data_IF_241457350427
#
_entry.id   IF_241457350427
#
_cell.length_a   1.000
_cell.length_b   1.000
_cell.length_c   1.000
_cell.angle_alpha   90.00
_cell.angle_beta   90.00
_cell.angle_gamma   90.00
#
_symmetry.space_group_name_H-M   'P 1'
#
loop_
_entity.id
_entity.type
_entity.pdbx_description
1 polymer ?
#
# COMPACT_ATOMS: atom_id res chain seq x y z
N UNK A 1 22.57 -72.87 6.59
CA UNK A 1 22.86 -71.49 5.75
C UNK A 1 22.78 -69.82 6.69
N UNK A 2 23.66 -69.77 7.24
CA UNK A 2 24.93 -69.26 7.19
C UNK A 2 25.36 -68.41 6.33
N UNK A 3 25.97 -67.11 6.22
CA UNK A 3 26.74 -66.46 6.67
C UNK A 3 26.47 -64.95 7.33
N UNK A 4 26.91 -65.09 8.41
CA UNK A 4 27.27 -63.10 8.69
C UNK A 4 28.46 -62.62 8.31
N UNK A 5 28.62 -61.47 8.12
CA UNK A 5 29.99 -60.92 8.55
C UNK A 5 29.49 -59.36 9.11
N UNK A 6 30.32 -59.05 9.89
CA UNK A 6 30.79 -57.86 10.91
C UNK A 6 32.21 -57.01 10.15
N UNK A 7 32.56 -55.77 10.39
CA UNK A 7 33.90 -55.03 11.04
C UNK A 7 33.20 -53.79 10.89
N UNK A 8 33.72 -53.29 11.23
CA UNK A 8 34.07 -52.53 12.47
C UNK A 8 35.17 -51.77 12.06
N UNK A 9 35.77 -50.75 12.39
CA UNK A 9 37.19 -50.12 13.15
C UNK A 9 37.24 -48.78 13.16
N UNK A 10 37.22 -48.59 14.78
CA UNK A 10 37.83 -46.55 14.75
C UNK A 10 39.11 -46.23 14.76
N UNK A 11 39.79 -45.39 15.52
CA UNK A 11 39.99 -44.43 15.65
C UNK A 11 41.53 -43.83 14.89
N UNK A 12 42.07 -42.04 15.12
CA UNK A 12 42.51 -42.04 16.25
C UNK A 12 42.66 -40.58 16.32
N UNK A 13 42.65 -40.22 17.79
CA UNK A 13 43.91 -39.65 18.32
C UNK A 13 44.39 -37.68 18.41
N UNK A 14 43.96 -36.85 19.00
CA UNK A 14 44.66 -36.24 19.80
C UNK A 14 45.76 -35.37 18.91
N UNK A 15 45.99 -34.43 18.88
CA UNK A 15 47.09 -33.30 19.05
C UNK A 15 47.17 -31.83 19.70
N UNK A 16 48.13 -31.74 20.90
CA UNK A 16 48.36 -30.49 21.34
C UNK A 16 49.12 -29.82 20.13
N UNK A 17 49.36 -28.34 19.69
CA UNK A 17 50.30 -27.45 20.66
C UNK A 17 50.10 -25.72 20.80
N UNK A 18 50.37 -25.53 21.66
CA UNK A 18 51.06 -24.64 22.11
C UNK A 18 51.96 -23.60 21.59
N UNK A 19 52.08 -21.82 21.41
CA UNK A 19 52.99 -21.16 21.32
C UNK A 19 52.52 -20.37 20.97
N UNK A 20 52.92 -18.42 21.41
CA UNK A 20 53.75 -18.04 22.59
C UNK A 20 54.17 -16.61 22.37
N UNK A 21 54.20 -15.39 22.98
CA UNK A 21 54.65 -14.54 22.66
C UNK A 21 54.76 -13.64 21.48
N UNK A 22 54.26 -12.21 22.12
CA UNK A 22 55.22 -10.80 22.37
C UNK A 22 54.29 -9.71 22.24
N UNK A 23 53.67 -8.47 22.87
CA UNK A 23 54.60 -7.39 23.10
C UNK A 23 55.01 -6.38 21.84
N UNK A 24 54.66 -4.91 21.83
CA UNK A 24 54.52 -3.67 22.98
C UNK A 24 54.21 -2.34 21.85
N UNK A 25 53.19 -1.48 22.41
CA UNK A 25 52.87 -0.55 21.44
C UNK A 25 53.27 0.70 21.49
N UNK A 26 52.43 1.53 20.82
CA UNK A 26 52.96 2.92 20.44
C UNK A 26 51.63 3.60 19.82
N UNK A 27 51.13 4.77 20.59
CA UNK A 27 51.52 5.55 21.58
C UNK A 27 50.60 7.10 21.57
N UNK A 28 51.00 7.66 22.87
CA UNK A 28 49.97 8.34 23.70
C UNK A 28 49.81 10.04 22.81
N UNK A 29 48.93 10.82 22.80
CA UNK A 29 49.14 11.85 22.19
C UNK A 29 48.15 12.48 23.05
N UNK A 30 48.20 13.14 24.25
CA UNK A 30 47.24 13.69 24.67
C UNK A 30 47.48 15.57 24.09
N UNK A 31 46.74 16.09 24.38
CA UNK A 31 46.49 17.68 24.19
C UNK A 31 44.65 17.89 24.46
N UNK A 32 44.90 18.53 25.60
CA UNK A 32 44.18 19.76 26.14
C UNK A 32 43.02 20.71 24.83
N UNK A 33 41.53 20.62 26.16
CA UNK A 33 40.66 21.77 25.35
C UNK A 33 39.43 22.47 26.86
N UNK A 34 39.83 22.85 27.66
CA UNK A 34 39.33 22.90 28.74
C UNK A 34 37.90 23.49 28.70
N UNK A 35 37.27 23.44 29.23
CA UNK A 35 36.12 24.21 30.29
C UNK A 35 35.99 25.61 29.77
N UNK A 36 34.19 26.21 29.19
CA UNK A 36 34.20 27.49 29.66
C UNK A 36 32.80 27.86 30.23
N UNK A 37 33.06 28.01 31.15
CA UNK A 37 31.91 28.46 31.84
C UNK A 37 31.57 29.59 32.42
N UNK A 38 31.11 30.30 32.49
CA UNK A 38 31.31 31.84 32.17
C UNK A 38 29.31 32.04 32.41
N UNK A 39 28.67 32.72 33.60
CA UNK A 39 27.41 33.04 34.17
C UNK A 39 27.03 34.49 34.29
N UNK A 40 25.97 35.08 33.94
CA UNK A 40 25.24 36.08 34.43
C UNK A 40 25.44 37.45 33.65
N UNK A 41 24.60 38.81 32.99
CA UNK A 41 24.04 39.53 34.05
C UNK A 41 22.30 39.66 33.17
N UNK A 42 21.48 39.55 33.89
CA UNK A 42 19.76 40.22 33.56
C UNK A 42 20.30 42.22 33.90
N UNK A 43 19.70 42.94 32.91
CA UNK A 43 19.32 43.97 33.69
C UNK A 43 18.22 44.88 32.77
N UNK A 44 17.14 44.90 33.14
CA UNK A 44 15.88 45.55 32.37
C UNK A 44 15.69 46.96 32.42
N UNK A 45 15.03 47.49 31.95
CA UNK A 45 14.18 48.87 31.76
C UNK A 45 13.69 48.75 30.09
N UNK A 46 12.70 49.46 29.86
CA UNK A 46 11.25 50.17 30.03
C UNK A 46 10.19 50.92 29.42
N UNK A 47 9.26 50.64 29.39
CA UNK A 47 8.29 51.70 28.44
C UNK A 47 8.39 51.74 27.14
N UNK A 48 6.92 51.26 26.72
CA UNK A 48 5.70 52.10 27.07
C UNK A 48 5.13 52.80 25.73
N UNK A 49 3.61 52.19 25.77
CA UNK A 49 2.52 52.72 25.00
C UNK A 49 2.68 53.24 23.77
N UNK A 50 1.48 52.96 22.76
CA UNK A 50 -0.17 52.67 22.90
C UNK A 50 -0.52 52.83 21.54
N UNK A 51 -1.50 52.09 21.01
CA UNK A 51 -3.11 52.26 20.43
C UNK A 51 -2.82 53.03 19.11
N UNK A 52 -3.41 52.67 17.54
CA UNK A 52 -4.82 52.31 17.60
C UNK A 52 -4.82 51.99 15.57
N UNK A 53 -5.27 51.03 15.39
CA UNK A 53 -6.89 50.52 14.51
C UNK A 53 -7.19 51.23 13.22
N UNK A 54 -7.26 49.89 12.45
CA UNK A 54 -8.68 50.25 11.63
C UNK A 54 -8.08 50.80 10.09
N UNK A 55 -8.75 50.04 8.67
CA UNK A 55 -9.26 48.71 8.45
C UNK A 55 -8.84 49.56 6.65
N UNK A 56 -8.94 48.02 6.27
CA UNK A 56 -9.44 47.57 4.47
C UNK A 56 -8.66 48.13 3.47
N UNK A 57 -8.22 47.38 2.17
CA UNK A 57 -8.58 47.37 1.60
C UNK A 57 -7.34 46.12 0.46
N UNK A 58 -8.35 45.19 0.08
CA UNK A 58 -8.18 44.31 -0.83
C UNK A 58 -7.33 45.01 -2.01
N UNK A 59 -6.30 44.23 -2.73
CA UNK A 59 -6.26 44.40 -4.08
C UNK A 59 -4.72 43.01 -4.23
N UNK A 60 -5.82 41.88 -4.28
CA UNK A 60 -4.44 40.80 -5.62
C UNK A 60 -4.14 42.07 -6.76
N UNK A 61 -2.81 41.64 -7.10
CA UNK A 61 -2.18 41.64 -8.24
C UNK A 61 -0.79 41.42 -8.21
N UNK A 62 -0.38 39.76 -8.41
CA UNK A 62 0.73 39.31 -8.76
C UNK A 62 2.08 40.51 -9.14
N UNK A 63 3.07 39.85 -9.07
CA UNK A 63 4.61 40.24 -9.41
C UNK A 63 5.34 41.25 -8.45
N UNK A 64 5.70 40.67 -7.72
CA UNK A 64 7.15 40.80 -7.09
C UNK A 64 7.98 40.18 -7.82
N UNK A 65 8.00 40.81 -9.14
CA UNK A 65 10.16 41.11 -9.07
C UNK A 65 11.11 41.34 -8.28
N UNK A 66 11.61 40.52 -7.33
CA UNK A 66 13.14 41.43 -6.91
C UNK A 66 14.00 40.40 -6.63
N UNK A 67 15.14 39.34 -6.37
CA UNK A 67 16.32 40.89 -7.56
C UNK A 67 17.11 39.76 -8.01
N UNK A 68 18.00 40.43 -8.14
CA UNK A 68 19.52 39.99 -9.28
C UNK A 68 20.60 38.82 -8.74
N UNK A 69 19.74 38.06 -7.96
CA UNK A 69 20.49 37.04 -6.99
C UNK A 69 20.05 35.83 -7.84
N UNK A 70 19.04 35.73 -8.58
CA UNK A 70 18.82 34.46 -9.35
C UNK A 70 20.03 33.87 -10.46
N UNK A 71 20.80 34.85 -10.63
CA UNK A 71 22.06 34.37 -12.03
C UNK A 71 23.01 33.76 -11.12
N UNK A 72 23.09 33.47 -9.75
CA UNK A 72 24.23 32.77 -9.30
C UNK A 72 23.97 31.57 -8.71
N UNK A 73 23.77 30.84 -8.53
CA UNK A 73 23.55 29.01 -9.01
C UNK A 73 24.94 28.64 -9.85
N UNK A 74 24.69 27.24 -9.49
CA UNK A 74 25.41 26.23 -10.26
C UNK A 74 24.48 25.19 -11.04
N UNK A 75 24.87 24.19 -11.62
CA UNK A 75 23.92 23.09 -11.99
C UNK A 75 25.14 21.88 -11.79
N UNK A 76 24.05 20.61 -10.81
CA UNK A 76 24.46 19.34 -10.86
C UNK A 76 23.93 18.65 -11.97
N UNK A 77 24.89 17.75 -12.83
CA UNK A 77 24.24 16.77 -13.85
C UNK A 77 25.08 15.03 -12.87
N UNK A 78 24.27 14.15 -12.62
CA UNK A 78 24.68 12.99 -12.27
C UNK A 78 23.65 11.62 -12.65
N UNK A 79 23.86 10.88 -13.09
CA UNK A 79 23.00 9.73 -13.33
C UNK A 79 21.55 9.82 -12.98
N UNK A 80 20.39 9.40 -13.51
CA UNK A 80 19.07 9.18 -13.23
C UNK A 80 19.07 7.73 -12.22
N UNK A 81 19.63 8.30 -10.88
CA UNK A 81 18.85 7.13 -9.68
C UNK A 81 18.02 7.70 -8.52
N UNK A 82 16.87 7.16 -8.67
CA UNK A 82 15.81 7.60 -7.41
C UNK A 82 16.11 7.88 -6.13
N UNK A 83 17.16 7.35 -5.80
CA UNK A 83 17.62 7.39 -4.56
C UNK A 83 18.38 8.19 -4.16
N UNK A 84 19.29 8.72 -5.20
CA UNK A 84 20.43 9.79 -5.58
C UNK A 84 19.21 11.30 -5.62
N UNK A 85 18.75 11.19 -6.45
CA UNK A 85 17.11 11.77 -6.45
C UNK A 85 16.90 12.69 -5.31
N UNK A 86 16.73 11.29 -4.42
CA UNK A 86 15.49 11.70 -3.27
C UNK A 86 16.81 12.21 -2.29
N UNK A 87 18.08 12.03 -2.49
CA UNK A 87 19.45 12.23 -1.11
C UNK A 87 19.63 13.64 -1.47
N UNK A 88 19.32 13.73 -3.13
CA UNK A 88 20.08 15.28 -3.55
C UNK A 88 18.63 16.40 -2.96
N UNK A 89 17.38 16.18 -3.37
CA UNK A 89 16.20 16.53 -2.81
C UNK A 89 16.18 17.12 -1.37
N UNK A 90 16.92 16.24 -1.17
CA UNK A 90 16.92 16.48 0.65
C UNK A 90 18.00 17.37 0.89
N UNK A 91 19.13 17.10 0.47
CA UNK A 91 20.13 18.05 0.43
C UNK A 91 19.98 19.48 0.08
N UNK A 92 19.30 19.53 -1.14
CA UNK A 92 19.39 20.66 -2.11
C UNK A 92 17.08 21.05 -1.62
N UNK A 93 16.41 21.45 -0.78
CA UNK A 93 15.29 21.44 -1.21
C UNK A 93 15.18 22.55 -2.38
N UNK A 94 15.68 23.74 -2.10
CA UNK A 94 15.37 24.76 -3.62
C UNK A 94 15.96 24.20 -4.93
N UNK A 95 16.98 23.51 -4.97
CA UNK A 95 16.73 22.96 -6.36
C UNK A 95 15.70 22.49 -6.87
N UNK A 96 16.35 22.63 -8.91
CA UNK A 96 14.73 23.20 -9.66
C UNK A 96 15.41 22.55 -10.77
N UNK A 97 14.68 21.37 -11.15
CA UNK A 97 15.37 20.36 -12.63
C UNK A 97 15.11 21.56 -13.52
N UNK A 98 16.30 21.56 -15.10
CA UNK A 98 16.41 21.95 -15.86
C UNK A 98 16.05 21.16 -16.99
N UNK A 99 15.02 21.06 -17.69
CA UNK A 99 15.10 19.97 -19.02
C UNK A 99 15.83 20.12 -20.22
N UNK A 100 16.29 21.53 -20.55
CA UNK A 100 16.64 21.96 -21.56
C UNK A 100 18.68 21.25 -21.57
N UNK A 101 18.61 21.08 -20.60
CA UNK A 101 20.36 21.06 -19.73
C UNK A 101 20.38 19.39 -19.25
N UNK A 102 19.00 18.74 -18.82
CA UNK A 102 19.38 17.61 -18.33
C UNK A 102 20.23 17.95 -16.49
N UNK A 103 19.79 19.04 -15.64
CA UNK A 103 20.49 19.27 -14.55
C UNK A 103 19.85 19.75 -14.02
N UNK A 104 20.03 19.82 -12.29
CA UNK A 104 19.41 20.39 -11.20
C UNK A 104 20.42 21.60 -11.15
N UNK A 105 19.58 22.74 -11.46
CA UNK A 105 20.10 24.37 -10.84
C UNK A 105 19.69 24.12 -9.18
N UNK A 106 21.13 24.81 -8.55
CA UNK A 106 21.31 24.92 -7.31
C UNK A 106 21.19 26.53 -7.12
N UNK A 107 20.63 26.73 -6.48
CA UNK A 107 20.76 28.78 -6.62
C UNK A 107 21.43 28.75 -5.21
N UNK A 108 22.42 29.66 -5.51
CA UNK A 108 23.46 30.29 -4.08
C UNK A 108 24.86 30.49 -4.73
N UNK A 109 25.58 31.78 -4.37
CA UNK A 109 26.84 31.58 -4.29
C UNK A 109 27.85 30.27 -4.14
N UNK A 110 27.44 29.86 -2.88
CA UNK A 110 28.52 28.45 -2.90
C UNK A 110 27.39 27.07 -3.67
N UNK A 111 26.92 27.60 -4.42
CA UNK A 111 26.38 26.23 -5.33
C UNK A 111 27.18 25.34 -5.63
N UNK A 112 28.22 25.33 -6.36
CA UNK A 112 29.45 24.64 -7.09
C UNK A 112 30.41 24.20 -5.89
N UNK A 113 30.42 24.40 -5.01
CA UNK A 113 31.62 24.12 -4.12
C UNK A 113 30.40 23.15 -3.08
N UNK A 114 29.04 23.22 -2.31
CA UNK A 114 28.15 22.44 -2.43
C UNK A 114 27.71 21.29 -3.09
N UNK A 115 27.57 21.51 -4.48
CA UNK A 115 27.69 20.00 -5.19
C UNK A 115 28.44 19.54 -5.29
N UNK A 116 29.57 20.14 -5.65
CA UNK A 116 30.87 19.35 -5.73
C UNK A 116 31.19 18.15 -4.40
N UNK A 117 30.79 19.10 -3.51
CA UNK A 117 31.09 18.32 -1.70
C UNK A 117 29.80 17.29 -1.82
N UNK A 118 28.58 17.70 -2.31
CA UNK A 118 27.37 16.46 -2.06
C UNK A 118 28.42 15.46 -3.41
N UNK A 119 28.20 15.36 -4.45
CA UNK A 119 28.95 14.92 -5.69
C UNK A 119 29.92 14.02 -4.83
N UNK A 120 31.26 14.28 -4.41
CA UNK A 120 32.12 13.57 -3.55
C UNK A 120 31.84 12.51 -2.74
N UNK A 121 30.65 12.90 -1.50
CA UNK A 121 30.13 12.18 -0.38
C UNK A 121 29.17 11.31 -0.76
N UNK A 122 28.83 11.35 -2.26
CA UNK A 122 27.66 10.61 -3.15
C UNK A 122 29.03 9.66 -3.51
N UNK A 123 30.19 9.99 -4.55
CA UNK A 123 30.81 9.20 -4.99
C UNK A 123 31.62 8.53 -3.92
N UNK A 124 31.82 8.72 -2.80
CA UNK A 124 32.13 8.04 -1.64
C UNK A 124 31.10 6.84 -1.22
N UNK A 125 29.80 7.37 -1.63
CA UNK A 125 28.42 6.58 -1.41
C UNK A 125 28.69 5.44 -2.60
N UNK A 126 29.32 5.93 -3.36
CA UNK A 126 29.45 4.73 -4.79
C UNK A 126 30.81 3.95 -4.75
N UNK A 127 31.25 3.34 -2.98
CA UNK A 127 31.90 2.54 -2.80
C UNK A 127 32.33 1.24 -3.64
N UNK A 128 33.57 1.59 -4.60
CA UNK A 128 33.84 1.02 -5.58
C UNK A 128 34.63 -0.46 -5.03
N UNK A 129 35.12 -0.20 -4.18
CA UNK A 129 36.25 -1.61 -3.09
C UNK A 129 35.22 -1.79 -2.44
N UNK A 130 33.82 -1.63 -1.85
CA UNK A 130 32.50 -2.71 -1.20
C UNK A 130 32.02 -3.33 -2.87
N UNK A 131 32.12 -2.92 -3.86
CA UNK A 131 31.17 -3.80 -4.93
C UNK A 131 32.33 -4.71 -5.11
N UNK A 132 33.72 -4.45 -5.45
CA UNK A 132 34.47 -5.33 -5.53
C UNK A 132 34.79 -6.58 -4.92
N UNK A 133 34.68 -6.26 -3.69
CA UNK A 133 34.40 -6.80 -2.23
C UNK A 133 33.26 -8.20 -2.43
N UNK A 134 31.94 -7.16 -2.47
CA UNK A 134 31.16 -7.76 -2.86
C UNK A 134 30.94 -8.87 -3.81
N UNK A 135 31.41 -8.60 -5.16
CA UNK A 135 31.60 -9.44 -6.33
C UNK A 135 32.48 -10.91 -6.04
N UNK A 136 33.69 -10.36 -4.96
CA UNK A 136 34.63 -11.71 -4.50
C UNK A 136 33.73 -12.32 -3.60
N UNK A 137 33.64 -11.82 -2.56
CA UNK A 137 32.26 -12.92 -1.81
C UNK A 137 31.25 -13.53 -2.59
N UNK A 138 30.51 -12.90 -3.80
CA UNK A 138 29.87 -13.65 -4.62
C UNK A 138 30.47 -14.88 -5.31
N UNK A 139 31.51 -14.19 -5.83
CA UNK A 139 32.27 -15.33 -6.53
C UNK A 139 32.17 -16.65 -5.31
N UNK A 140 33.08 -16.18 -3.86
CA UNK A 140 33.35 -17.42 -3.39
C UNK A 140 32.14 -18.47 -2.99
N UNK A 141 30.82 -17.85 -2.69
CA UNK A 141 29.48 -18.69 -2.24
C UNK A 141 28.86 -17.82 -3.28
N UNK A 142 28.36 -18.33 -4.31
CA UNK A 142 27.55 -17.81 -5.45
C UNK A 142 25.47 -18.09 -4.93
N UNK A 143 24.90 -17.52 -4.81
CA UNK A 143 23.76 -17.76 -4.86
C UNK A 143 22.90 -18.16 -5.69
N UNK A 144 22.49 -19.00 -5.73
CA UNK A 144 21.71 -20.06 -7.19
C UNK A 144 21.00 -19.70 -7.47
N UNK A 145 19.65 -18.93 -7.67
CA UNK A 145 18.36 -19.41 -8.11
C UNK A 145 17.69 -18.64 -9.25
N UNK A 146 16.31 -19.50 -9.64
CA UNK A 146 15.90 -18.56 -10.60
C UNK A 146 15.14 -17.67 -10.88
N UNK A 147 15.11 -16.69 -9.91
CA UNK A 147 14.87 -15.18 -9.66
C UNK A 147 16.12 -14.44 -9.50
N UNK A 148 17.04 -14.96 -9.93
CA UNK A 148 18.47 -14.04 -9.54
C UNK A 148 19.15 -13.92 -11.15
N UNK A 149 19.62 -12.85 -11.44
CA UNK A 149 20.52 -12.43 -12.55
C UNK A 149 21.65 -11.94 -12.56
N UNK A 150 22.68 -12.18 -12.88
CA UNK A 150 23.79 -11.48 -12.35
C UNK A 150 24.70 -10.59 -14.00
N UNK A 151 24.94 -9.91 -13.81
CA UNK A 151 25.09 -9.09 -14.73
C UNK A 151 26.32 -7.86 -13.57
N UNK A 152 26.60 -6.71 -14.10
CA UNK A 152 26.93 -5.91 -13.63
C UNK A 152 26.74 -5.73 -12.00
N UNK A 153 25.87 -5.93 -12.03
CA UNK A 153 24.62 -5.63 -10.70
C UNK A 153 23.48 -6.97 -10.29
N UNK A 154 23.93 -7.09 -9.35
CA UNK A 154 22.53 -8.68 -8.93
C UNK A 154 21.31 -8.17 -9.52
N UNK A 155 20.33 -8.57 -10.21
CA UNK A 155 19.21 -8.72 -10.62
C UNK A 155 18.26 -9.56 -10.30
N UNK A 156 17.14 -9.50 -9.81
CA UNK A 156 15.98 -9.82 -9.12
C UNK A 156 14.82 -10.30 -10.05
N UNK A 157 14.64 -11.05 -10.58
CA UNK A 157 13.37 -10.96 -11.40
C UNK A 157 12.30 -11.98 -10.91
N UNK A 158 11.70 -11.48 -9.68
CA UNK A 158 10.50 -12.02 -8.75
C UNK A 158 8.82 -11.53 -9.49
N UNK A 159 7.91 -12.57 -9.16
CA UNK A 159 6.74 -12.17 -9.34
C UNK A 159 5.96 -10.70 -8.56
N UNK A 160 5.09 -9.96 -8.88
CA UNK A 160 4.66 -8.72 -8.25
C UNK A 160 4.37 -9.89 -6.75
N UNK A 161 4.80 -9.24 -5.77
CA UNK A 161 3.73 -9.16 -4.18
C UNK A 161 4.44 -8.19 -3.44
N UNK A 162 3.37 -7.50 -2.43
CA UNK A 162 3.65 -6.68 -1.78
C UNK A 162 5.16 -6.96 -0.85
N UNK A 163 4.46 -8.58 -0.40
CA UNK A 163 5.80 -8.65 0.97
C UNK A 163 7.10 -8.97 0.11
N UNK A 164 7.35 -9.26 -0.82
CA UNK A 164 8.59 -9.10 -1.69
C UNK A 164 9.05 -7.49 -1.68
N UNK A 165 7.95 -6.50 -2.30
CA UNK A 165 8.51 -5.38 -2.11
C UNK A 165 9.09 -5.09 -1.18
N UNK A 166 8.32 -5.57 0.02
CA UNK A 166 8.90 -4.92 0.99
C UNK A 166 10.14 -5.39 1.95
N UNK A 167 10.13 -6.23 1.46
CA UNK A 167 11.71 -6.92 2.17
C UNK A 167 12.88 -6.38 1.15
N UNK A 168 12.65 -6.74 -0.21
CA UNK A 168 13.81 -6.33 -1.32
C UNK A 168 14.09 -4.27 -1.07
N UNK A 169 12.59 -3.80 -0.52
CA UNK A 169 13.13 -1.89 -0.47
C UNK A 169 14.35 -2.21 1.27
N UNK A 170 14.05 -3.55 1.97
CA UNK A 170 14.68 -3.10 3.06
C UNK A 170 15.88 -3.56 2.74
N UNK A 171 16.66 -3.75 1.21
CA UNK A 171 17.92 -4.37 1.18
C UNK A 171 18.61 -2.71 0.76
N UNK A 172 20.12 -2.37 1.75
CA UNK A 172 20.86 -1.50 1.15
C UNK A 172 20.87 -1.03 -0.36
N UNK A 173 20.55 0.28 -0.76
CA UNK A 173 21.13 0.44 -1.71
C UNK A 173 20.62 -0.31 -2.98
N UNK A 174 19.49 -1.06 -2.60
CA UNK A 174 18.75 -1.93 -3.85
C UNK A 174 17.42 -0.80 -4.35
N UNK A 175 17.34 -1.01 -5.85
CA UNK A 175 15.96 0.15 -6.44
C UNK A 175 15.84 -0.85 -7.42
N UNK A 176 14.40 0.09 -7.55
CA UNK A 176 13.52 -0.09 -9.14
C UNK A 176 14.06 0.14 -10.45
N UNK A 177 14.33 -0.82 -10.89
CA UNK A 177 14.91 -0.47 -12.28
C UNK A 177 13.61 -0.88 -13.47
N UNK A 178 13.01 0.60 -14.06
CA UNK A 178 12.00 0.65 -14.93
C UNK A 178 11.91 -0.20 -15.89
N UNK A 179 13.45 0.15 -16.46
CA UNK A 179 13.85 -0.52 -17.93
C UNK A 179 14.03 -2.07 -18.27
N UNK A 180 14.63 -2.64 -17.38
CA UNK A 180 14.53 -4.00 -16.72
C UNK A 180 13.83 -4.42 -16.42
N UNK A 181 12.92 -4.07 -15.61
CA UNK A 181 11.31 -4.21 -14.72
C UNK A 181 11.97 -5.62 -13.88
N UNK A 182 12.93 -4.94 -12.83
CA UNK A 182 13.93 -5.81 -12.26
C UNK A 182 14.41 -5.26 -11.02
N UNK A 183 14.48 -5.43 -9.72
CA UNK A 183 15.35 -4.83 -8.42
C UNK A 183 16.63 -5.33 -8.99
N UNK A 184 17.29 -3.58 -9.26
CA UNK A 184 18.83 -4.11 -9.19
C UNK A 184 19.46 -3.88 -7.70
N UNK A 185 20.68 -4.85 -7.06
CA UNK A 185 21.20 -4.83 -6.01
C UNK A 185 22.30 -5.03 -6.41
N UNK A 186 23.23 -3.81 -5.97
CA UNK A 186 24.45 -3.56 -5.77
C UNK A 186 25.45 -4.47 -5.18
N UNK A 187 26.73 -4.97 -5.64
CA UNK A 187 27.50 -6.50 -5.21
C UNK A 187 27.54 -6.09 -3.25
N UNK A 188 28.30 -4.70 -2.92
CA UNK A 188 28.15 -4.38 -2.00
C UNK A 188 27.29 -4.48 -1.23
N UNK A 189 25.93 -5.10 -1.42
CA UNK A 189 24.82 -5.66 -0.47
C UNK A 189 25.13 -7.23 -0.58
N UNK A 190 25.34 -7.81 -1.32
CA UNK A 190 25.63 -9.02 -1.89
C UNK A 190 25.63 -9.57 -0.56
N UNK A 191 26.02 -9.86 0.59
CA UNK A 191 26.51 -10.70 1.76
C UNK A 191 24.47 -10.38 2.81
N UNK A 192 24.04 -8.78 2.87
CA UNK A 192 22.26 -8.29 3.24
C UNK A 192 21.44 -9.72 2.15
N UNK A 193 21.42 -9.42 1.05
CA UNK A 193 21.11 -10.27 0.17
C UNK A 193 20.80 -11.53 0.35
N UNK A 194 22.06 -12.21 0.79
CA UNK A 194 22.40 -13.31 0.83
C UNK A 194 21.72 -13.91 1.77
N UNK A 195 22.06 -13.15 3.31
CA UNK A 195 20.85 -13.39 4.48
C UNK A 195 19.81 -13.73 4.80
N UNK A 196 19.09 -12.43 3.55
CA UNK A 196 17.68 -12.36 2.94
C UNK A 196 17.09 -13.21 2.27
N UNK A 197 17.60 -13.67 1.32
CA UNK A 197 17.42 -14.78 -0.03
C UNK A 197 16.32 -15.63 0.67
N UNK A 198 16.78 -16.74 1.46
CA UNK A 198 15.86 -17.96 1.45
C UNK A 198 14.19 -17.31 2.03
N UNK A 199 14.43 -16.43 2.49
CA UNK A 199 12.70 -15.68 2.69
C UNK A 199 12.24 -14.95 1.79
N UNK A 200 13.37 -14.50 0.81
CA UNK A 200 13.14 -13.98 -1.00
C UNK A 200 12.31 -15.16 -1.63
N UNK A 201 13.54 -16.03 -1.65
CA UNK A 201 12.65 -16.90 -2.86
C UNK A 201 11.40 -18.11 -1.94
N UNK A 202 11.41 -18.31 -1.01
CA UNK A 202 10.11 -19.12 -0.28
C UNK A 202 8.77 -17.95 -0.28
N UNK A 203 9.21 -16.74 -0.50
CA UNK A 203 7.83 -15.58 -0.70
C UNK A 203 7.85 -16.01 -1.80
N UNK A 204 8.84 -15.59 -3.15
CA UNK A 204 8.64 -15.63 -4.60
C UNK A 204 7.84 -16.91 -4.60
N UNK A 205 8.33 -18.02 -4.44
CA UNK A 205 7.92 -19.37 -4.80
C UNK A 205 6.30 -19.60 -4.71
N UNK A 206 5.77 -19.42 -3.17
CA UNK A 206 4.33 -19.14 -2.76
C UNK A 206 3.78 -18.05 -3.50
N UNK A 207 4.13 -16.99 -4.41
CA UNK A 207 3.54 -16.21 -4.78
C UNK A 207 3.52 -16.53 -6.53
N UNK A 208 4.05 -17.41 -6.75
CA UNK A 208 3.75 -18.02 -8.01
C UNK A 208 2.32 -18.43 -8.90
N UNK A 209 1.93 -17.41 -9.75
CA UNK A 209 1.13 -17.80 -10.21
C UNK A 209 0.22 -18.96 -10.34
N UNK A 210 1.08 -19.90 -10.85
CA UNK A 210 0.36 -21.37 -10.49
C UNK A 210 0.53 -22.20 -9.42
N UNK A 211 1.00 -22.08 -8.43
CA UNK A 211 0.80 -21.89 -6.75
C UNK A 211 -0.65 -21.26 -6.15
N UNK A 212 -0.34 -20.15 -6.63
CA UNK A 212 -1.95 -19.03 -6.20
C UNK A 212 -2.94 -20.06 -6.88
N UNK A 213 -3.22 -20.55 -8.04
CA UNK A 213 -4.02 -20.99 -9.03
C UNK A 213 -4.22 -22.52 -8.21
N UNK A 214 -3.31 -23.29 -8.07
CA UNK A 214 -3.48 -24.56 -6.99
C UNK A 214 -4.29 -24.47 -5.57
N UNK A 215 -3.48 -23.35 -5.01
CA UNK A 215 -4.10 -23.10 -3.69
C UNK A 215 -5.76 -22.15 -3.87
N UNK A 216 -6.13 -21.39 -4.85
CA UNK A 216 -7.45 -21.42 -5.07
C UNK A 216 -8.64 -22.23 -5.82
N UNK A 217 -7.55 -23.16 -6.36
CA UNK A 217 -8.48 -24.77 -6.47
C UNK A 217 -9.29 -25.43 -5.82
N UNK A 218 -8.06 -25.76 -4.59
CA UNK A 218 -8.09 -26.28 -3.35
C UNK A 218 -9.20 -25.71 -2.49
N UNK A 219 -9.17 -24.42 -2.31
CA UNK A 219 -10.19 -23.38 -1.81
C UNK A 219 -11.57 -23.36 -2.55
N UNK A 220 -11.53 -23.59 -4.03
CA UNK A 220 -12.90 -23.53 -4.50
C UNK A 220 -13.95 -25.00 -4.12
N UNK A 221 -13.14 -25.73 -3.62
CA UNK A 221 -13.94 -27.19 -3.25
C UNK A 221 -14.21 -27.24 -1.75
N UNK A 222 -13.59 -25.94 -1.02
CA UNK A 222 -14.27 -26.08 0.71
C UNK A 222 -15.65 -25.68 0.86
N UNK A 223 -16.43 -26.05 1.39
CA UNK A 223 -17.81 -26.03 2.06
C UNK A 223 -17.76 -24.44 2.12
N UNK A 224 -17.48 -24.09 2.76
CA UNK A 224 -17.19 -22.48 2.86
C UNK A 224 -17.94 -21.73 1.75
N UNK A 225 -16.81 -22.23 0.80
CA UNK A 225 -17.25 -21.84 -0.70
C UNK A 225 -18.38 -22.24 -1.43
N UNK A 226 -19.05 -23.35 -1.21
CA UNK A 226 -20.06 -23.99 -2.14
C UNK A 226 -21.15 -23.21 -1.07
N UNK A 227 -21.13 -22.65 -0.03
CA UNK A 227 -21.91 -22.19 0.92
C UNK A 227 -22.28 -20.67 0.42
N UNK A 228 -21.04 -19.84 0.24
CA UNK A 228 -21.07 -18.56 -0.31
C UNK A 228 -21.58 -18.78 -1.76
N UNK A 229 -21.47 -19.25 -2.40
CA UNK A 229 -21.88 -19.40 -4.07
C UNK A 229 -23.43 -19.89 -4.32
N UNK A 230 -23.90 -20.54 -3.03
CA UNK A 230 -25.11 -20.82 -2.80
C UNK A 230 -26.12 -19.73 -2.49
N UNK A 231 -25.48 -18.64 -1.48
CA UNK A 231 -26.18 -17.40 -0.57
C UNK A 231 -25.74 -16.69 -2.08
N UNK A 232 -25.08 -16.43 -3.23
CA UNK A 232 -24.75 -15.56 -4.25
C UNK A 232 -25.72 -15.84 -5.22
N UNK A 233 -25.79 -16.78 -5.52
CA UNK A 233 -26.68 -17.24 -6.42
C UNK A 233 -28.47 -16.62 -5.92
N UNK A 234 -28.71 -17.20 -4.80
CA UNK A 234 -29.89 -16.72 -4.19
C UNK A 234 -29.94 -15.06 -3.98
N UNK A 235 -29.17 -14.53 -3.89
CA UNK A 235 -29.12 -13.35 -3.95
C UNK A 235 -29.36 -12.55 -5.46
N UNK A 236 -29.12 -13.25 -6.39
CA UNK A 236 -29.27 -12.79 -7.78
C UNK A 236 -30.35 -13.30 -8.32
N UNK A 237 -31.40 -13.96 -7.70
CA UNK A 237 -33.03 -14.35 -7.50
C UNK A 237 -33.84 -13.01 -7.27
N UNK A 238 -32.96 -12.24 -6.36
CA UNK A 238 -33.73 -11.35 -6.27
C UNK A 238 -35.21 -11.13 -5.60
N UNK A 239 -35.34 -12.35 -4.72
CA UNK A 239 -36.88 -12.60 -4.31
C UNK A 239 -36.44 -12.37 -2.38
N UNK A 240 -37.11 -11.90 -1.75
CA UNK A 240 -37.31 -12.25 0.06
C UNK A 240 -38.32 -12.72 0.37
N UNK A 241 -38.39 -13.40 0.97
CA UNK A 241 -39.75 -13.91 1.93
C UNK A 241 -40.52 -12.73 3.06
N UNK A 242 -41.49 -12.37 2.64
CA UNK A 242 -42.37 -11.52 3.40
C UNK A 242 -43.94 -12.30 4.11
N UNK A 243 -44.45 -12.07 5.54
CA UNK A 243 -45.45 -12.38 5.63
C UNK A 243 -46.60 -11.68 4.84
N UNK A 244 -47.21 -12.63 4.50
CA UNK A 244 -48.55 -12.93 3.78
C UNK A 244 -49.87 -11.65 4.14
N UNK A 245 -49.59 -11.27 5.97
CA UNK A 245 -50.55 -10.87 6.42
C UNK A 245 -50.19 -9.30 6.69
N UNK A 246 -48.84 -9.03 6.24
CA UNK A 246 -48.26 -7.73 6.69
C UNK A 246 -46.58 -7.51 5.15
N UNK A 247 -47.72 -7.44 4.04
CA UNK A 247 -46.62 -6.94 3.64
C UNK A 247 -45.91 -5.59 3.23
N UNK A 248 -44.93 -5.11 3.12
CA UNK A 248 -44.42 -3.79 2.77
C UNK A 248 -44.57 -3.12 1.68
N UNK A 249 -44.96 -1.54 1.94
CA UNK A 249 -45.53 -0.44 1.04
C UNK A 249 -44.13 -0.85 -0.30
N UNK A 250 -44.99 -1.49 -1.08
CA UNK A 250 -44.57 -1.31 -2.60
C UNK A 250 -43.78 -0.07 -3.21
N UNK A 251 -42.52 -0.19 -3.97
CA UNK A 251 -41.78 1.09 -4.35
C UNK A 251 -41.34 1.93 -3.53
N UNK A 252 -41.08 1.67 -1.87
CA UNK A 252 -40.84 2.39 -0.99
C UNK A 252 -39.39 1.61 -0.27
N UNK A 253 -38.90 2.53 -0.08
CA UNK A 253 -37.43 2.14 0.24
C UNK A 253 -37.73 1.82 1.91
N UNK A 254 -37.58 0.12 1.62
CA UNK A 254 -37.39 -0.70 3.50
C UNK A 254 -36.01 -1.23 3.79
N UNK A 255 -35.97 -1.61 5.22
CA UNK A 255 -34.97 -2.16 5.47
C UNK A 255 -34.88 -3.63 5.80
N UNK A 256 -34.20 -4.49 5.58
CA UNK A 256 -34.32 -6.11 5.82
C UNK A 256 -33.02 -6.46 6.65
N UNK A 257 -33.06 -7.51 7.20
CA UNK A 257 -32.04 -7.86 7.89
C UNK A 257 -30.58 -8.54 6.93
N UNK A 258 -30.84 -9.05 6.02
CA UNK A 258 -30.67 -9.56 5.17
C UNK A 258 -29.53 -8.93 3.95
N UNK A 259 -30.49 -8.13 3.31
CA UNK A 259 -30.15 -7.46 1.98
C UNK A 259 -29.88 -5.79 2.56
N UNK A 260 -30.33 -5.18 3.56
CA UNK A 260 -30.29 -3.77 4.12
C UNK A 260 -31.31 -3.10 3.06
N UNK A 261 -31.28 -1.86 3.19
CA UNK A 261 -32.16 -1.52 2.16
C UNK A 261 -32.45 -1.79 0.63
N UNK A 262 -33.94 -1.75 0.46
CA UNK A 262 -34.22 -2.79 -0.86
C UNK A 262 -35.41 -1.71 -0.85
N UNK A 263 -36.39 -1.88 -2.40
CA UNK A 263 -37.32 -1.31 -3.08
C UNK A 263 -38.06 -2.86 -3.67
N UNK A 264 -39.10 -3.39 -2.79
CA UNK A 264 -40.15 -4.04 -3.22
C UNK A 264 -41.00 -3.97 -4.91
N UNK A 265 -40.58 -4.08 -5.62
CA UNK A 265 -41.52 -3.86 -6.56
C UNK A 265 -42.71 -4.61 -7.20
N UNK A 266 -42.81 -6.01 -6.63
CA UNK A 266 -43.53 -6.93 -6.94
C UNK A 266 -44.18 -7.93 -5.68
N UNK A 267 -44.99 -8.62 -5.39
CA UNK A 267 -45.35 -9.80 -4.48
C UNK A 267 -45.59 -10.94 -5.66
N UNK A 268 -45.34 -12.26 -6.15
CA UNK A 268 -45.52 -13.28 -6.54
C UNK A 268 -46.85 -13.71 -5.97
N UNK A 269 -47.65 -13.55 -5.11
CA UNK A 269 -48.19 -14.58 -4.41
C UNK A 269 -47.82 -15.72 -4.17
N UNK A 270 -47.10 -16.30 -4.37
CA UNK A 270 -46.48 -18.08 -4.13
C UNK A 270 -45.94 -18.04 -3.39
N UNK A 271 -46.76 -19.22 -1.97
CA UNK A 271 -45.73 -19.33 -0.70
C UNK A 271 -44.50 -19.65 -0.65
N UNK A 272 -43.57 -19.30 -0.17
CA UNK A 272 -41.92 -20.12 0.05
C UNK A 272 -42.44 -20.98 0.83
N UNK A 273 -41.52 -22.40 0.30
CA UNK A 273 -41.36 -23.48 1.09
C UNK A 273 -40.64 -23.37 2.34
N UNK A 274 -41.17 -23.54 3.19
CA UNK A 274 -40.15 -24.03 5.08
C UNK A 274 -39.17 -24.55 5.31
N UNK A 275 -38.78 -25.54 4.04
CA UNK A 275 -37.42 -25.93 3.72
C UNK A 275 -36.31 -24.37 3.28
N UNK A 276 -36.89 -24.34 2.09
CA UNK A 276 -35.83 -22.89 1.42
C UNK A 276 -35.71 -21.84 2.33
N UNK A 277 -36.72 -21.49 3.33
CA UNK A 277 -36.83 -20.33 3.80
C UNK A 277 -35.57 -20.79 5.52
N UNK A 278 -35.71 -22.04 5.60
CA UNK A 278 -34.81 -22.68 6.98
C UNK A 278 -33.18 -22.37 5.97
N UNK A 279 -32.95 -22.73 4.83
CA UNK A 279 -31.70 -23.02 4.37
C UNK A 279 -31.06 -21.35 4.07
N UNK A 280 -32.56 -20.30 3.31
CA UNK A 280 -31.80 -19.18 3.13
C UNK A 280 -31.58 -18.05 3.87
N UNK A 281 -32.85 -17.97 4.75
CA UNK A 281 -33.56 -17.06 5.34
C UNK A 281 -33.90 -16.93 6.83
N UNK A 282 -33.15 -17.16 7.46
CA UNK A 282 -33.11 -17.72 9.22
C UNK A 282 -34.09 -16.93 10.28
N UNK A 283 -34.00 -16.07 9.89
CA UNK A 283 -35.40 -14.74 10.22
C UNK A 283 -36.72 -15.01 10.34
N UNK A 284 -36.96 -16.03 8.89
CA UNK A 284 -38.27 -16.02 8.47
C UNK A 284 -38.89 -16.81 9.39
N UNK A 285 -39.76 -16.53 9.96
CA UNK A 285 -40.90 -17.23 11.15
C UNK A 285 -41.87 -18.36 10.30
N UNK A 286 -41.67 -19.71 10.90
CA UNK A 286 -41.95 -21.03 10.47
C UNK A 286 -43.30 -21.54 10.33
N UNK A 287 -43.68 -20.01 11.31
CA UNK A 287 -45.69 -20.76 11.58
C UNK A 287 -46.43 -19.91 10.95
N UNK A 288 -45.78 -18.73 10.35
CA UNK A 288 -46.47 -17.70 9.24
C UNK A 288 -46.54 -18.25 7.69
N UNK A 289 -47.32 -18.16 7.24
CA UNK A 289 -46.84 -18.37 5.83
C UNK A 289 -46.29 -16.70 5.06
N UNK A 290 -45.14 -17.09 4.19
CA UNK A 290 -44.56 -15.91 3.60
C UNK A 290 -44.34 -16.40 2.21
N UNK A 291 -44.96 -14.80 1.87
CA UNK A 291 -45.02 -14.82 0.25
C UNK A 291 -43.72 -14.32 -0.67
N UNK A 292 -43.36 -14.85 -1.90
CA UNK A 292 -41.82 -13.79 -2.78
C UNK A 292 -42.46 -12.56 -2.82
N UNK A 293 -41.31 -11.82 -2.14
CA UNK A 293 -41.40 -10.25 -2.85
C UNK A 293 -39.88 -10.74 -3.63
N UNK A 294 -40.61 -10.01 -5.18
CA UNK A 294 -39.53 -9.21 -5.69
C UNK A 294 -38.61 -7.83 -5.12
N UNK A 295 -37.22 -7.95 -5.22
CA UNK A 295 -36.74 -6.36 -4.91
C UNK A 295 -35.92 -5.89 -5.90
N UNK A 296 -35.49 -4.45 -5.99
CA UNK A 296 -34.32 -4.38 -6.68
C UNK A 296 -32.87 -2.96 -5.23
N UNK A 297 -32.23 -2.63 -6.19
CA UNK A 297 -31.52 -1.71 -5.25
C UNK A 297 -32.13 -0.22 -5.37
N UNK A 298 -32.58 0.52 -4.32
CA UNK A 298 -32.78 1.69 -4.22
C UNK A 298 -32.13 2.52 -5.08
N UNK A 299 -32.45 3.55 -5.83
CA UNK A 299 -31.69 4.83 -6.90
C UNK A 299 -31.72 5.78 -5.50
N UNK A 300 -30.64 7.07 -5.54
CA UNK A 300 -30.09 7.96 -4.80
C UNK A 300 -31.23 8.72 -4.54
N UNK A 301 -31.95 9.00 -5.71
CA UNK A 301 -33.05 9.86 -5.28
C UNK A 301 -34.44 9.25 -4.25
N UNK A 302 -34.49 7.94 -4.68
CA UNK A 302 -35.24 7.30 -3.77
C UNK A 302 -34.89 6.98 -2.41
N UNK A 303 -33.55 7.27 -1.98
CA UNK A 303 -32.75 7.20 -0.54
C UNK A 303 -33.06 8.28 -0.01
N UNK A 304 -32.83 9.18 -0.70
CA UNK A 304 -33.03 11.13 -0.16
C UNK A 304 -34.62 11.36 0.28
N UNK A 305 -35.29 10.98 -0.56
CA UNK A 305 -36.76 11.24 -0.40
C UNK A 305 -37.60 10.00 1.06
N UNK A 306 -37.19 8.95 1.08
CA UNK A 306 -36.79 8.17 2.23
C UNK A 306 -37.27 8.77 3.24
N UNK A 307 -37.92 8.47 4.34
CA UNK A 307 -38.24 9.21 5.72
C UNK A 307 -37.70 8.24 6.44
N UNK A 308 -36.43 8.49 7.36
CA UNK A 308 -36.27 7.82 8.32
C UNK A 308 -36.93 7.54 9.36
N UNK A 309 -37.35 6.16 9.79
CA UNK A 309 -37.88 5.61 11.22
C UNK A 309 -37.90 6.59 12.43
N UNK A 310 -38.22 6.91 13.28
CA UNK A 310 -38.22 7.92 14.60
C UNK A 310 -37.62 6.94 15.48
N UNK A 311 -37.99 5.48 16.09
CA UNK A 311 -37.11 4.68 16.85
C UNK A 311 -36.66 3.48 16.16
N UNK A 312 -35.87 3.10 16.63
CA UNK A 312 -35.06 1.56 16.33
C UNK A 312 -36.38 0.53 16.34
N UNK A 313 -35.69 -0.31 15.13
CA UNK A 313 -36.80 -1.47 14.59
C UNK A 313 -36.60 -2.36 16.24
N UNK A 314 -38.20 -2.90 16.71
CA UNK A 314 -38.56 -3.66 17.87
C UNK A 314 -37.70 -4.94 17.48
N UNK A 315 -38.57 -6.06 18.36
CA UNK A 315 -38.20 -7.34 17.77
C UNK A 315 -38.76 -7.69 16.87
N UNK A 316 -40.67 -7.17 17.44
CA UNK A 316 -41.46 -7.83 15.90
C UNK A 316 -41.04 -7.16 14.85
N UNK A 317 -40.23 -6.24 14.59
CA UNK A 317 -40.18 -5.73 13.19
C UNK A 317 -38.75 -6.62 12.96
N UNK A 318 -38.27 -7.15 13.40
CA UNK A 318 -37.34 -7.99 13.18
C UNK A 318 -37.48 -9.07 12.76
N UNK A 319 -38.46 -9.59 13.60
CA UNK A 319 -39.37 -11.11 13.20
C UNK A 319 -39.71 -11.12 11.83
N UNK A 320 -40.56 -9.74 11.76
CA UNK A 320 -41.23 -9.73 10.82
C UNK A 320 -40.17 -9.57 9.20
N UNK A 321 -38.93 -9.29 9.63
CA UNK A 321 -38.03 -9.21 8.59
C UNK A 321 -37.78 -8.12 7.48
N UNK A 322 -38.70 -6.85 7.60
CA UNK A 322 -38.85 -5.68 7.13
C UNK A 322 -39.13 -5.03 7.90
N UNK A 323 -38.19 -3.66 7.84
CA UNK A 323 -38.97 -2.25 9.09
C UNK A 323 -38.12 -1.03 8.08
N UNK A 324 -39.08 0.41 8.94
CA UNK A 324 -38.78 1.52 8.20
C UNK A 324 -37.15 1.72 8.29
N UNK A 325 -36.68 2.24 7.32
CA UNK A 325 -34.75 2.76 7.75
C UNK A 325 -34.55 3.67 8.70
N UNK A 326 -33.87 3.66 9.64
CA UNK A 326 -33.46 4.15 10.68
C UNK A 326 -32.87 5.35 9.60
N UNK A 327 -32.32 6.39 10.21
CA UNK A 327 -31.38 7.52 9.76
C UNK A 327 -29.94 7.38 9.81
N UNK A 328 -29.27 6.48 10.41
CA UNK A 328 -28.26 5.48 10.69
C UNK A 328 -27.77 5.19 9.39
N UNK A 329 -28.69 3.65 8.80
CA UNK A 329 -28.99 2.72 7.75
C UNK A 329 -28.81 3.86 6.54
N UNK A 330 -29.64 5.10 6.73
CA UNK A 330 -29.93 5.64 5.09
C UNK A 330 -28.48 6.22 4.68
N UNK A 331 -28.22 7.06 5.46
CA UNK A 331 -26.76 7.51 6.05
C UNK A 331 -25.63 6.59 5.16
N UNK A 332 -25.61 5.57 5.93
CA UNK A 332 -24.47 4.64 4.98
C UNK A 332 -24.73 4.12 3.53
N UNK A 333 -26.84 4.00 3.36
CA UNK A 333 -26.85 3.16 2.06
C UNK A 333 -26.86 4.49 1.13
N UNK A 334 -26.73 5.90 1.48
CA UNK A 334 -26.77 6.97 0.35
C UNK A 334 -25.29 7.24 -0.16
N UNK A 335 -24.26 6.62 0.85
CA UNK A 335 -22.90 7.10 0.88
C UNK A 335 -22.79 6.07 0.27
N UNK A 336 -22.86 4.70 0.00
CA UNK A 336 -22.64 3.81 -0.78
C UNK A 336 -23.61 4.10 -2.25
N UNK A 337 -24.52 4.26 -2.67
CA UNK A 337 -24.96 4.55 -3.72
C UNK A 337 -24.34 5.97 -4.47
N UNK A 338 -24.10 7.02 -3.42
CA UNK A 338 -23.47 7.85 -4.11
C UNK A 338 -22.05 7.44 -4.39
N UNK A 339 -20.99 6.51 -4.06
CA UNK A 339 -20.00 5.90 -4.48
C UNK A 339 -20.28 5.57 -5.81
N UNK A 340 -20.79 4.34 -6.16
CA UNK A 340 -21.37 3.80 -7.35
C UNK A 340 -21.80 4.17 -8.49
N UNK A 341 -22.67 5.73 -8.09
CA UNK A 341 -23.16 6.28 -9.24
C UNK A 341 -21.63 7.03 -9.73
N UNK A 342 -20.33 7.53 -8.60
CA UNK A 342 -19.03 7.82 -9.05
C UNK A 342 -18.26 7.02 -10.06
N UNK A 343 -18.58 5.64 -9.70
CA UNK A 343 -17.36 4.59 -9.89
C UNK A 343 -18.21 4.36 -11.72
N UNK A 344 -19.49 4.43 -11.73
CA UNK A 344 -20.59 3.80 -13.23
C UNK A 344 -20.48 5.30 -14.10
N UNK A 345 -20.05 6.34 -13.60
CA UNK A 345 -19.51 7.40 -14.48
C UNK A 345 -18.34 7.40 -14.88
N UNK A 346 -16.87 7.21 -13.86
CA UNK A 346 -15.85 6.98 -14.42
C UNK A 346 -15.58 5.21 -15.34
N UNK A 347 -16.57 4.82 -15.25
CA UNK A 347 -16.99 3.53 -16.15
C UNK A 347 -17.10 3.88 -17.58
N UNK A 348 -17.89 5.33 -18.13
CA UNK A 348 -18.15 5.27 -18.83
C UNK A 348 -16.94 5.72 -19.46
N UNK A 349 -16.52 5.57 -20.76
CA UNK A 349 -15.53 6.43 -21.20
C UNK A 349 -16.29 7.58 -22.15
N UNK A 350 -15.35 8.89 -22.33
CA UNK A 350 -15.68 9.86 -22.88
C UNK A 350 -15.15 8.95 -24.66
N UNK A 351 -16.16 8.77 -25.07
CA UNK A 351 -15.84 8.48 -26.70
C UNK A 351 -16.84 8.36 -27.06
N UNK A 352 -18.63 8.51 -27.14
CA UNK A 352 -19.92 7.64 -27.65
C UNK A 352 -20.70 9.01 -27.94
N UNK A 353 -20.30 10.30 -28.55
CA UNK A 353 -20.78 11.41 -29.05
C UNK A 353 -19.31 11.88 -29.88
N UNK A 354 -19.71 11.54 -30.81
CA UNK A 354 -18.94 11.73 -32.26
C UNK A 354 -19.40 10.59 -33.44
N UNK A 355 -20.99 10.51 -33.95
CA UNK A 355 -20.97 10.29 -35.29
C UNK A 355 -22.15 11.01 -35.55
N UNK A 356 -21.39 11.99 -36.65
CA UNK A 356 -22.08 13.34 -37.25
C UNK A 356 -23.14 12.70 -37.97
N UNK A 357 -23.91 12.69 -38.46
CA UNK A 357 -25.48 12.22 -39.54
C UNK A 357 -24.51 13.05 -40.91
N UNK A 358 -23.82 12.21 -41.72
CA UNK A 358 -22.81 12.22 -43.00
C UNK A 358 -24.78 12.29 -44.01
N UNK A 359 -25.29 12.69 -44.60
CA UNK A 359 -25.95 13.07 -45.53
C UNK A 359 -25.10 13.03 -47.25
N UNK A 360 -25.40 11.80 -47.63
CA UNK A 360 -25.11 12.04 -49.26
C UNK A 360 -26.21 11.36 -50.11
#
# INVERSE_FOLDING_TARGET
>A
MIVSVSLGIGPPSARRNSRTTRRVPLGRVEMHGTAGSGVETNKAAGRGVTVDSRETIMVQHNQRTRPKEARQGDFAAFPYDRSAVERFRQAFPRARWNDERKSWFVPGKTAARRIERWLAREAAHNDIHGDIKGRDAYDFEPIVSRYLEVGDDLCIRTPYSKSLIEMLRAIPWAHWDEDLRAWRVPFRSYEELRRRWPRIEAAARRNEPEEKKRRRNAEKDSEKQRAANARSAERRRRRYPLPADDPPPAGRPVATGQYGIVVFVEFSGEVAETAELAEHYPHADRTVDHVWGRWRVPSLAELVAAWPARREPGPEALSRGWWQPTLAELRIARRNARSMARRQRARKPAGADGQGTRVH
#
